data_IF_307845347779
#
_entry.id   IF_307845347779
#
_cell.length_a   1.000
_cell.length_b   1.000
_cell.length_c   1.000
_cell.angle_alpha   90.00
_cell.angle_beta   90.00
_cell.angle_gamma   90.00
#
_symmetry.space_group_name_H-M   'P 1'
#
loop_
_entity.id
_entity.type
_entity.pdbx_description
1 polymer ?
#
# COMPACT_ATOMS: atom_id res chain seq x y z
N UNK A 1 1.83 29.16 25.95
CA UNK A 1 2.66 28.77 25.27
C UNK A 1 2.31 27.09 24.70
N UNK A 2 1.10 26.24 25.05
CA UNK A 2 1.49 24.83 24.17
C UNK A 2 0.96 24.81 22.97
N UNK A 3 0.15 26.21 22.59
CA UNK A 3 0.04 26.18 21.38
C UNK A 3 1.02 25.81 20.04
N UNK A 4 1.86 26.91 20.36
CA UNK A 4 2.84 26.78 19.27
C UNK A 4 3.87 25.65 19.13
N UNK A 5 3.64 24.95 20.10
CA UNK A 5 4.41 23.42 20.06
C UNK A 5 3.58 22.60 19.00
N UNK A 6 2.35 22.37 18.97
CA UNK A 6 1.89 21.72 17.88
C UNK A 6 1.74 22.11 16.33
N UNK A 7 1.54 23.60 16.38
CA UNK A 7 2.07 24.21 14.89
C UNK A 7 2.84 23.89 14.57
N UNK A 8 4.15 24.05 15.29
CA UNK A 8 5.60 23.66 14.57
C UNK A 8 5.94 22.24 14.47
N UNK A 9 5.22 21.31 15.11
CA UNK A 9 5.68 19.65 14.94
C UNK A 9 4.68 19.08 13.93
N UNK A 10 3.53 20.07 13.38
CA UNK A 10 3.15 19.65 12.00
C UNK A 10 3.93 20.60 11.19
N UNK A 11 4.12 21.53 11.04
CA UNK A 11 5.51 22.64 9.70
C UNK A 11 6.44 21.45 9.98
N UNK A 12 7.06 21.07 10.61
CA UNK A 12 8.34 20.27 10.43
C UNK A 12 7.71 18.30 10.16
N UNK A 13 6.85 18.18 10.30
CA UNK A 13 6.17 17.20 9.40
C UNK A 13 6.00 17.24 7.73
N UNK A 14 5.33 18.47 7.66
CA UNK A 14 5.25 18.79 5.62
C UNK A 14 6.57 19.36 5.57
N UNK A 15 7.40 20.13 5.88
CA UNK A 15 8.76 19.63 5.63
C UNK A 15 9.51 18.60 5.63
N UNK A 16 9.41 17.69 6.15
CA UNK A 16 9.77 16.20 6.36
C UNK A 16 9.63 15.68 4.47
N UNK A 17 8.28 15.87 4.63
CA UNK A 17 6.85 15.44 3.63
C UNK A 17 7.67 15.94 2.30
N UNK A 18 8.04 17.13 2.07
CA UNK A 18 8.76 17.85 1.18
C UNK A 18 9.69 17.65 0.21
N UNK A 19 10.76 17.44 2.05
CA UNK A 19 12.23 16.94 1.34
C UNK A 19 12.01 15.39 0.65
N UNK A 20 11.27 14.48 1.32
CA UNK A 20 10.92 13.36 1.19
C UNK A 20 10.60 12.91 -0.63
N UNK A 21 9.70 13.97 -0.51
CA UNK A 21 8.85 13.79 -2.07
C UNK A 21 10.41 14.34 -3.00
N UNK A 22 10.69 15.82 -2.82
CA UNK A 22 11.98 15.90 -3.85
C UNK A 22 13.13 14.92 -3.80
N UNK A 23 13.52 14.23 -2.86
CA UNK A 23 14.45 12.99 -3.21
C UNK A 23 14.03 11.88 -4.06
N UNK A 24 12.27 11.40 -3.88
CA UNK A 24 12.01 10.40 -4.94
C UNK A 24 11.50 11.23 -6.26
N UNK A 25 11.09 12.12 -6.71
CA UNK A 25 11.08 12.54 -7.62
C UNK A 25 11.93 13.14 -8.63
N UNK A 26 13.33 13.46 -7.92
CA UNK A 26 14.25 14.26 -8.48
C UNK A 26 15.26 13.47 -9.48
N UNK A 27 15.13 13.51 -10.76
CA UNK A 27 15.50 12.41 -11.57
C UNK A 27 14.34 11.46 -12.00
N UNK A 28 13.49 11.78 -11.62
CA UNK A 28 12.88 10.25 -11.94
C UNK A 28 13.14 8.98 -13.28
N UNK A 29 13.67 10.24 -14.10
CA UNK A 29 14.45 9.40 -15.21
C UNK A 29 15.47 9.17 -15.30
N UNK A 30 16.18 9.11 -14.34
CA UNK A 30 18.02 8.62 -13.63
C UNK A 30 18.40 7.66 -14.23
N UNK A 31 17.76 6.79 -15.28
CA UNK A 31 18.62 5.89 -15.93
C UNK A 31 18.11 6.54 -17.61
N UNK A 32 17.90 7.47 -17.92
CA UNK A 32 17.37 7.72 -19.35
C UNK A 32 16.83 6.63 -19.92
N UNK A 33 15.60 5.73 -19.75
CA UNK A 33 15.09 5.06 -20.21
C UNK A 33 16.09 3.72 -20.52
N UNK A 34 17.02 3.41 -20.00
CA UNK A 34 17.91 2.25 -20.42
C UNK A 34 17.02 0.95 -19.90
N UNK A 35 16.03 0.86 -18.74
CA UNK A 35 15.37 -0.06 -18.50
C UNK A 35 16.69 -0.95 -17.55
N UNK A 36 17.57 -0.41 -16.86
CA UNK A 36 18.19 -1.03 -16.24
C UNK A 36 18.17 -2.15 -15.21
N UNK A 37 17.09 -2.29 -14.34
CA UNK A 37 16.18 -2.99 -13.52
C UNK A 37 15.38 -4.10 -14.50
N UNK A 38 15.94 -5.63 -14.38
CA UNK A 38 15.18 -6.55 -15.19
C UNK A 38 13.51 -6.57 -14.56
N UNK A 39 13.01 -6.68 -13.93
CA UNK A 39 11.78 -6.39 -13.23
C UNK A 39 11.20 -5.28 -13.60
N UNK A 40 11.53 -3.96 -13.17
CA UNK A 40 10.75 -2.73 -13.89
C UNK A 40 10.76 -3.13 -15.57
N UNK A 41 11.63 -3.40 -16.19
CA UNK A 41 11.74 -3.86 -17.48
C UNK A 41 10.68 -4.58 -18.15
N UNK A 42 10.28 -5.75 -17.10
CA UNK A 42 9.38 -7.20 -17.48
C UNK A 42 7.95 -6.32 -16.98
N UNK A 43 7.81 -5.72 -15.73
CA UNK A 43 6.32 -5.29 -15.40
C UNK A 43 5.84 -4.10 -16.32
N UNK A 44 7.02 -3.32 -17.05
CA UNK A 44 6.84 -2.21 -18.05
C UNK A 44 5.93 -2.65 -19.20
N UNK A 45 7.04 -3.58 -20.18
CA UNK A 45 6.51 -4.68 -21.19
C UNK A 45 5.13 -5.18 -20.59
N UNK A 46 4.62 -6.20 -19.26
CA UNK A 46 3.63 -6.74 -19.27
C UNK A 46 2.66 -5.21 -19.27
N UNK A 47 2.66 -4.17 -18.69
CA UNK A 47 2.04 -3.19 -18.54
C UNK A 47 1.49 -2.67 -20.23
N UNK A 48 2.45 -2.35 -20.84
CA UNK A 48 2.09 -2.13 -22.40
C UNK A 48 1.27 -3.10 -23.15
N UNK A 49 1.59 -4.41 -22.88
CA UNK A 49 1.16 -5.80 -23.09
C UNK A 49 -0.73 -6.34 -23.26
N UNK A 50 -0.68 -5.78 -22.05
CA UNK A 50 -1.99 -5.81 -21.18
C UNK A 50 -3.04 -5.48 -21.98
N UNK A 51 -4.56 -5.20 -22.29
CA UNK A 51 -5.30 -4.31 -23.07
C UNK A 51 -6.81 -4.21 -21.63
N UNK A 52 -7.51 -3.61 -21.88
CA UNK A 52 -8.44 -2.88 -21.05
C UNK A 52 -9.35 -4.17 -21.83
N UNK A 53 -10.22 -4.62 -20.64
CA UNK A 53 -11.42 -5.18 -21.39
C UNK A 53 -12.88 -4.58 -21.78
N UNK A 54 -13.12 -5.12 -22.78
CA UNK A 54 -14.77 -4.44 -23.13
C UNK A 54 -15.57 -4.40 -22.65
N UNK A 55 -15.67 -5.54 -21.40
CA UNK A 55 -16.67 -5.68 -20.32
C UNK A 55 -15.92 -6.70 -19.04
N UNK A 56 -17.08 -5.88 -18.06
CA UNK A 56 -17.11 -6.61 -16.74
C UNK A 56 -16.92 -8.10 -16.68
N UNK A 57 -17.52 -8.60 -17.66
CA UNK A 57 -17.59 -10.17 -17.71
C UNK A 57 -16.45 -10.80 -18.18
N UNK A 58 -15.93 -10.10 -19.41
CA UNK A 58 -14.31 -10.37 -19.95
C UNK A 58 -13.82 -10.15 -18.48
N UNK A 59 -13.59 -9.40 -17.96
CA UNK A 59 -12.35 -8.67 -17.00
C UNK A 59 -12.31 -9.95 -15.79
N UNK A 60 -13.32 -10.83 -15.73
CA UNK A 60 -13.94 -11.78 -14.58
C UNK A 60 -13.35 -13.26 -14.93
N UNK A 61 -13.39 -13.54 -16.71
CA UNK A 61 -12.79 -14.51 -16.68
C UNK A 61 -11.05 -14.21 -17.00
N UNK A 62 -10.75 -15.51 -16.02
CA UNK A 62 -9.56 -15.67 -16.29
C UNK A 62 -8.36 -16.05 -17.57
N UNK A 63 -9.52 -16.75 -18.19
CA UNK A 63 -8.75 -17.40 -19.57
C UNK A 63 -8.74 -16.63 -20.48
N UNK A 64 -9.94 -15.99 -20.98
CA UNK A 64 -10.08 -14.71 -21.77
C UNK A 64 -10.09 -13.56 -21.63
N UNK A 65 -9.77 -13.15 -20.15
CA UNK A 65 -9.04 -11.92 -19.33
C UNK A 65 -7.91 -10.83 -20.33
N UNK A 66 -8.28 -10.14 -21.31
CA UNK A 66 -7.06 -9.09 -21.57
C UNK A 66 -6.02 -8.53 -21.03
N UNK A 67 -6.67 -8.91 -19.30
CA UNK A 67 -5.79 -8.05 -18.18
C UNK A 67 -4.83 -8.97 -17.47
N UNK A 68 -4.95 -10.02 -17.80
CA UNK A 68 -4.06 -11.56 -17.09
C UNK A 68 -3.08 -11.76 -18.36
N UNK A 69 -2.23 -11.18 -17.47
CA UNK A 69 -0.49 -11.41 -18.25
C UNK A 69 -0.61 -12.70 -18.84
N UNK A 70 -1.28 -13.88 -17.81
CA UNK A 70 -0.68 -15.09 -18.79
C UNK A 70 -1.74 -15.45 -20.05
N UNK A 71 -2.14 -14.42 -20.23
CA UNK A 71 -3.38 -14.78 -21.48
C UNK A 71 -2.23 -14.13 -23.23
N UNK A 72 -0.66 -13.92 -22.57
CA UNK A 72 -0.17 -12.89 -23.96
C UNK A 72 1.40 -13.56 -23.38
N UNK A 73 1.01 -13.79 -25.20
CA UNK A 73 2.38 -14.55 -25.17
C UNK A 73 3.75 -13.68 -24.53
N UNK A 74 4.63 -14.83 -23.54
CA UNK A 74 6.03 -14.21 -23.31
C UNK A 74 6.05 -13.66 -21.66
N UNK A 75 4.60 -13.79 -21.22
CA UNK A 75 4.55 -12.86 -19.73
C UNK A 75 3.87 -13.96 -18.88
N UNK A 76 3.51 -15.39 -19.36
CA UNK A 76 2.87 -16.41 -18.28
C UNK A 76 3.71 -16.33 -17.19
N UNK A 77 5.11 -15.72 -17.24
CA UNK A 77 5.98 -15.95 -15.95
C UNK A 77 5.32 -14.53 -14.71
N UNK A 78 4.49 -13.76 -15.05
CA UNK A 78 3.92 -12.57 -14.57
C UNK A 78 3.62 -13.10 -12.83
N UNK A 79 4.98 -12.78 -11.78
CA UNK A 79 4.61 -13.24 -10.80
C UNK A 79 4.04 -12.11 -9.52
N UNK A 80 4.01 -10.64 -10.11
CA UNK A 80 3.78 -9.81 -9.43
C UNK A 80 2.03 -9.38 -8.75
N UNK A 81 1.90 -8.25 -8.10
CA UNK A 81 0.68 -8.52 -8.11
C UNK A 81 -0.13 -7.32 -9.51
N UNK A 82 -1.54 -7.79 -9.51
CA UNK A 82 -2.38 -6.81 -10.01
C UNK A 82 -2.81 -5.58 -10.24
N UNK A 83 -2.11 -5.01 -8.65
CA UNK A 83 -2.99 -3.78 -8.65
C UNK A 83 -1.87 -2.64 -9.11
N UNK A 84 -0.37 -2.92 -8.46
CA UNK A 84 0.49 -2.12 -9.27
C UNK A 84 0.58 -2.03 -10.49
N UNK A 85 0.16 -3.40 -11.60
CA UNK A 85 0.00 -3.35 -13.05
C UNK A 85 -1.01 -2.60 -13.21
N UNK A 86 -2.31 -2.62 -12.72
CA UNK A 86 -3.71 -2.03 -13.07
C UNK A 86 -3.55 -0.58 -13.12
N UNK A 87 -3.22 -0.55 -11.59
CA UNK A 87 -2.80 1.12 -11.67
C UNK A 87 -1.95 1.80 -12.63
N UNK A 88 -0.79 1.63 -12.54
CA UNK A 88 0.16 2.10 -13.61
C UNK A 88 -0.15 1.94 -15.06
N UNK A 89 -0.84 0.79 -15.41
CA UNK A 89 -1.56 1.16 -16.71
C UNK A 89 -2.95 2.60 -16.91
N UNK A 90 -3.78 2.29 -15.76
CA UNK A 90 -5.04 2.96 -15.95
C UNK A 90 -3.78 4.49 -16.00
N UNK A 91 -3.21 5.14 -15.27
CA UNK A 91 -2.44 6.33 -14.41
C UNK A 91 -1.69 6.54 -16.41
N UNK A 92 -1.26 5.51 -16.63
CA UNK A 92 0.05 6.02 -18.25
C UNK A 92 -1.07 6.03 -19.50
N UNK A 93 -2.06 5.07 -19.03
CA UNK A 93 -3.69 5.12 -20.57
C UNK A 93 -4.21 6.71 -20.41
N UNK A 94 -4.62 6.94 -19.23
CA UNK A 94 -5.08 8.16 -18.93
C UNK A 94 -4.75 9.31 -19.37
N UNK A 95 -3.14 9.52 -19.19
CA UNK A 95 -2.36 10.43 -19.50
C UNK A 95 -1.45 10.26 -21.07
N UNK A 96 -2.08 9.12 -21.81
CA UNK A 96 -1.72 8.91 -23.26
C UNK A 96 -0.10 8.34 -23.10
N UNK A 97 0.35 8.38 -21.85
CA UNK A 97 1.91 7.60 -21.87
C UNK A 97 1.98 5.79 -21.61
N UNK A 98 0.92 5.22 -22.13
CA UNK A 98 0.28 3.66 -22.20
C UNK A 98 1.89 2.94 -22.98
N UNK A 99 2.50 4.14 -23.60
CA UNK A 99 3.53 3.21 -24.76
C UNK A 99 5.24 2.63 -23.51
N UNK A 100 5.42 1.61 -24.23
CA UNK A 100 7.07 1.32 -24.30
C UNK A 100 8.41 2.82 -24.28
N UNK A 101 8.63 2.98 -23.23
CA UNK A 101 9.73 4.01 -23.15
C UNK A 101 9.08 5.27 -21.78
N UNK A 102 8.14 5.25 -21.82
CA UNK A 102 7.43 6.34 -21.07
C UNK A 102 6.00 5.74 -19.80
N UNK A 103 5.92 4.29 -20.14
CA UNK A 103 5.06 3.95 -19.17
C UNK A 103 5.98 3.37 -17.72
N UNK A 104 7.28 3.28 -17.79
CA UNK A 104 7.67 3.79 -16.73
C UNK A 104 7.79 4.69 -15.48
N UNK A 105 8.21 5.98 -16.22
CA UNK A 105 7.66 7.07 -15.16
C UNK A 105 6.60 7.24 -14.77
N UNK A 106 5.31 6.61 -15.21
CA UNK A 106 4.17 6.39 -14.45
C UNK A 106 4.30 5.39 -13.04
N UNK A 107 4.52 4.60 -13.63
CA UNK A 107 5.40 3.43 -12.49
C UNK A 107 5.86 3.91 -11.31
N UNK A 108 7.16 4.56 -11.63
CA UNK A 108 8.04 5.15 -10.90
C UNK A 108 7.33 6.47 -9.92
N UNK A 109 6.72 7.00 -10.59
CA UNK A 109 5.51 8.15 -10.34
C UNK A 109 4.24 7.23 -8.78
N UNK A 110 4.09 6.86 -9.23
CA UNK A 110 3.58 5.77 -8.42
C UNK A 110 4.47 5.14 -7.18
N UNK A 111 5.14 4.37 -7.36
CA UNK A 111 6.32 4.17 -6.84
C UNK A 111 6.53 5.19 -5.50
N UNK A 112 7.11 6.16 -5.67
CA UNK A 112 7.32 7.18 -4.77
C UNK A 112 5.91 8.16 -4.44
N UNK A 113 4.79 8.02 -4.45
CA UNK A 113 3.43 8.01 -4.34
C UNK A 113 3.64 6.86 -2.64
N UNK A 114 3.68 5.86 -3.01
CA UNK A 114 3.42 5.15 -2.07
C UNK A 114 4.28 5.09 -0.91
N UNK A 115 5.62 5.30 -1.32
CA UNK A 115 6.49 5.37 -0.49
C UNK A 115 6.09 6.70 0.64
N UNK A 116 5.91 8.08 -0.11
CA UNK A 116 5.50 9.01 0.58
C UNK A 116 3.89 8.63 2.27
N UNK A 117 3.39 8.08 1.12
CA UNK A 117 2.18 7.99 1.75
C UNK A 117 2.83 6.84 3.23
N UNK A 118 3.87 5.81 2.91
CA UNK A 118 4.37 4.79 3.66
C UNK A 118 5.20 5.87 5.36
N UNK A 119 5.99 7.14 4.33
CA UNK A 119 6.36 7.70 5.56
C UNK A 119 5.41 8.61 6.52
N UNK A 120 3.86 9.23 5.88
CA UNK A 120 3.05 9.25 6.72
C UNK A 120 2.54 8.28 7.48
N UNK A 121 2.63 6.96 6.84
CA UNK A 121 2.24 6.03 7.78
C UNK A 121 3.23 5.72 8.95
N UNK A 122 4.14 5.61 8.65
CA UNK A 122 5.94 5.53 9.83
C UNK A 122 5.18 6.40 11.21
N UNK A 123 5.04 7.74 10.79
CA UNK A 123 4.88 8.85 11.71
C UNK A 123 3.92 8.43 12.22
N UNK A 124 2.62 8.24 12.13
CA UNK A 124 1.18 7.45 12.90
C UNK A 124 1.45 6.89 13.42
N UNK A 125 2.12 5.41 12.96
CA UNK A 125 2.78 4.62 13.72
C UNK A 125 3.28 4.90 15.00
N UNK A 126 4.66 5.42 14.67
CA UNK A 126 5.48 5.92 15.69
C UNK A 126 4.90 6.77 16.86
N UNK A 127 3.67 7.34 16.27
CA UNK A 127 3.62 8.24 17.41
C UNK A 127 2.26 7.42 18.35
N UNK A 128 1.94 6.02 18.24
CA UNK A 128 1.12 5.56 18.81
C UNK A 128 2.29 4.74 19.78
N UNK A 129 3.34 4.52 20.15
CA UNK A 129 4.44 4.04 20.86
C UNK A 129 5.18 4.83 21.53
N UNK A 130 5.37 6.25 21.11
CA UNK A 130 6.81 7.14 20.99
C UNK A 130 6.14 8.54 21.16
N UNK A 131 7.05 9.41 22.13
CA UNK A 131 6.65 11.21 21.76
C UNK A 131 6.62 11.11 20.33
N UNK A 132 5.67 12.57 20.20
CA UNK A 132 5.56 13.15 18.69
C UNK A 132 7.28 13.70 18.31
N UNK A 133 7.80 14.05 19.52
CA UNK A 133 9.63 14.09 18.53
C UNK A 133 9.46 12.75 18.04
N UNK A 134 9.81 11.97 18.73
CA UNK A 134 10.61 10.52 18.52
C UNK A 134 9.84 10.21 17.00
N UNK A 135 8.59 10.04 17.35
CA UNK A 135 7.86 10.08 15.47
C UNK A 135 8.27 10.85 14.63
N UNK A 136 8.48 12.09 14.94
CA UNK A 136 8.74 12.89 13.79
C UNK A 136 10.51 12.60 13.22
N UNK A 137 11.71 12.14 14.24
CA UNK A 137 12.49 11.84 13.74
C UNK A 137 12.39 10.23 13.58
N UNK A 138 11.75 9.40 13.61
CA UNK A 138 11.77 8.17 12.75
C UNK A 138 11.00 8.85 10.88
N UNK A 139 9.74 8.91 11.16
CA UNK A 139 9.98 9.81 9.77
C UNK A 139 10.59 10.50 8.60
N UNK A 140 11.81 11.30 9.96
CA UNK A 140 13.22 12.21 9.12
C UNK A 140 14.11 10.75 9.09
N UNK A 141 13.81 9.98 9.44
CA UNK A 141 14.88 8.65 9.20
C UNK A 141 14.45 7.99 8.16
N UNK A 142 13.19 8.18 7.82
CA UNK A 142 12.58 7.63 6.68
C UNK A 142 12.72 7.99 5.65
N UNK A 143 12.74 9.52 5.77
CA UNK A 143 12.57 10.23 4.01
C UNK A 143 14.29 10.45 3.83
N UNK A 144 14.99 10.29 3.95
CA UNK A 144 15.99 10.16 4.15
C UNK A 144 16.68 8.47 3.90
N UNK A 145 16.30 7.85 4.07
CA UNK A 145 16.45 6.48 3.92
C UNK A 145 16.64 5.95 2.35
N UNK A 146 18.18 5.64 2.32
CA UNK A 146 18.52 4.76 1.02
C UNK A 146 17.74 4.34 0.34
N UNK A 147 17.59 3.09 0.94
CA UNK A 147 16.90 2.05 -0.28
C UNK A 147 15.73 2.36 -0.02
N UNK A 148 14.87 3.21 0.58
CA UNK A 148 13.11 3.77 0.22
C UNK A 148 13.38 4.60 -1.04
N UNK A 149 14.03 5.34 -0.61
CA UNK A 149 14.47 6.58 -2.24
C UNK A 149 14.89 5.62 -3.27
N UNK A 150 15.45 4.56 -3.39
CA UNK A 150 16.23 3.71 -4.30
C UNK A 150 15.02 2.77 -4.48
N UNK A 151 14.39 2.30 -4.45
CA UNK A 151 12.95 1.67 -4.32
C UNK A 151 11.63 2.25 -5.15
N UNK A 152 11.86 3.41 -4.36
CA UNK A 152 10.82 4.44 -5.22
C UNK A 152 10.78 5.31 -6.70
N UNK A 153 12.28 4.89 -7.25
CA UNK A 153 12.79 5.11 -8.67
C UNK A 153 12.77 4.08 -9.44
N UNK A 154 11.99 2.86 -9.06
CA UNK A 154 11.74 1.66 -9.97
C UNK A 154 10.64 1.32 -9.85
N UNK A 155 9.89 1.00 -10.92
CA UNK A 155 8.35 0.77 -11.29
C UNK A 155 8.13 -0.91 -10.89
N UNK A 156 8.27 -1.26 -9.37
CA UNK A 156 8.42 -2.66 -8.82
C UNK A 156 7.00 -2.48 -7.91
N UNK A 157 6.45 -3.94 -7.46
CA UNK A 157 5.78 -4.16 -6.16
C UNK A 157 5.71 -3.49 -5.07
N UNK A 158 7.28 -3.47 -4.79
CA UNK A 158 7.52 -3.50 -3.41
C UNK A 158 7.14 -1.88 -2.72
N UNK A 159 7.05 -0.76 -3.28
CA UNK A 159 6.34 -0.07 -2.49
C UNK A 159 4.82 0.22 -2.12
N UNK A 160 4.30 -0.75 -3.01
CA UNK A 160 2.83 -1.18 -2.57
C UNK A 160 2.20 -1.82 -1.63
N UNK A 161 3.61 -3.55 -1.04
CA UNK A 161 3.53 -3.97 -0.38
C UNK A 161 3.88 -3.15 1.03
N UNK A 162 4.79 -2.42 0.80
CA UNK A 162 5.22 -1.65 2.05
C UNK A 162 3.92 -0.62 2.67
N UNK A 163 3.53 0.11 1.55
CA UNK A 163 2.57 1.02 2.24
C UNK A 163 1.41 0.19 2.99
N UNK A 164 0.87 -0.74 1.95
CA UNK A 164 -0.40 -1.52 2.26
C UNK A 164 -0.35 -2.32 3.93
N UNK A 165 1.33 -2.87 3.73
CA UNK A 165 1.72 -3.29 5.07
C UNK A 165 1.44 -2.15 6.52
N UNK A 166 2.04 -1.37 6.23
CA UNK A 166 1.59 0.09 7.06
C UNK A 166 0.59 0.37 7.31
N UNK A 167 -0.43 0.03 6.07
CA UNK A 167 -1.48 0.72 6.46
C UNK A 167 -2.39 -0.53 7.40
N UNK A 168 -2.36 -1.21 7.08
CA UNK A 168 -3.09 -2.45 7.37
C UNK A 168 -2.30 -2.73 8.87
N UNK A 169 -1.27 -2.77 9.04
CA UNK A 169 -0.74 -2.12 10.63
C UNK A 169 -1.38 -1.62 11.45
N UNK A 170 -1.26 -0.21 10.99
CA UNK A 170 -1.94 1.27 11.31
C UNK A 170 -3.85 0.69 11.90
N UNK A 171 -4.09 -0.12 11.05
CA UNK A 171 -5.85 -0.38 11.54
C UNK A 171 -6.16 -0.89 12.04
N UNK A 172 -5.04 -2.51 12.45
CA UNK A 172 -4.78 -3.25 13.28
C UNK A 172 -5.22 -2.71 14.37
N UNK A 173 -3.77 -1.64 15.02
CA UNK A 173 -3.50 -0.84 16.11
C UNK A 173 -4.91 -0.12 16.29
N UNK A 174 -5.76 0.39 15.14
CA UNK A 174 -7.25 0.89 16.04
C UNK A 174 -7.95 0.34 15.95
N UNK A 175 -8.32 -0.78 15.17
CA UNK A 175 -8.88 -2.20 15.32
C UNK A 175 -8.94 -2.64 16.85
N UNK A 176 -7.80 -2.61 17.18
CA UNK A 176 -7.26 -3.20 18.99
C UNK A 176 -7.84 -2.16 19.93
N UNK A 177 -7.43 -0.86 19.91
CA UNK A 177 -7.70 -0.10 20.63
C UNK A 177 -9.22 0.57 20.92
N UNK A 178 -9.82 0.78 19.96
CA UNK A 178 -11.17 0.87 19.60
C UNK A 178 -12.36 0.06 20.47
N UNK A 179 -13.63 0.13 21.05
CA UNK A 179 -14.57 -0.67 21.62
C UNK A 179 -15.04 -1.72 20.35
N UNK A 180 -15.98 -2.10 20.71
CA UNK A 180 -16.06 -3.41 19.38
C UNK A 180 -17.02 -2.87 18.56
N UNK A 181 -18.14 -2.07 18.56
CA UNK A 181 -18.55 -1.28 17.72
C UNK A 181 -17.82 -1.23 16.67
N UNK A 182 -17.00 -0.26 17.05
CA UNK A 182 -16.08 0.82 16.39
C UNK A 182 -15.51 -0.08 15.50
N UNK A 183 -14.85 -1.65 16.52
CA UNK A 183 -13.66 -1.87 15.63
C UNK A 183 -14.16 -3.12 14.29
N UNK A 184 -15.62 -3.23 14.12
CA UNK A 184 -15.82 -3.93 12.97
C UNK A 184 -16.13 -3.09 12.07
N UNK A 185 -16.21 -1.76 12.44
CA UNK A 185 -15.83 -0.57 11.00
C UNK A 185 -14.33 -0.50 10.83
N UNK A 186 -13.36 -0.82 11.39
CA UNK A 186 -11.86 -0.71 11.27
C UNK A 186 -11.06 -2.04 10.82
N UNK A 187 -12.38 -3.04 11.06
CA UNK A 187 -11.95 -4.29 10.53
C UNK A 187 -12.26 -4.93 9.19
N UNK A 188 -13.05 -3.96 8.71
CA UNK A 188 -13.51 -3.72 7.23
C UNK A 188 -12.31 -3.32 6.24
N UNK A 189 -12.12 -1.78 6.69
CA UNK A 189 -11.05 -1.11 6.28
C UNK A 189 -9.51 -1.88 6.15
N UNK A 190 -9.15 -2.74 7.55
CA UNK A 190 -8.28 -3.77 7.74
C UNK A 190 -8.22 -4.65 6.04
N UNK A 191 -9.46 -5.32 6.68
CA UNK A 191 -9.84 -6.56 5.58
C UNK A 191 -9.16 -5.77 4.06
N UNK A 192 -9.77 -4.82 3.39
CA UNK A 192 -9.88 -4.11 2.31
C UNK A 192 -8.08 -3.99 1.67
N UNK A 193 -7.68 -3.29 2.71
CA UNK A 193 -6.04 -3.15 2.95
C UNK A 193 -5.18 -4.35 2.51
N UNK A 194 -5.51 -5.16 3.44
CA UNK A 194 -4.49 -6.62 3.48
C UNK A 194 -5.21 -7.17 2.32
N UNK A 195 -5.97 -7.24 1.50
CA UNK A 195 -6.32 -7.62 0.50
C UNK A 195 -5.57 -6.93 -0.66
N UNK A 196 -5.49 -5.44 -0.78
CA UNK A 196 -4.48 -4.65 -1.59
C UNK A 196 -3.31 -4.96 -1.33
N UNK A 197 -2.74 -5.61 -0.39
CA UNK A 197 -1.41 -6.05 0.02
C UNK A 197 -1.37 -7.11 -1.18
N UNK A 198 -2.18 -7.81 -0.55
CA UNK A 198 -2.10 -9.62 -1.59
C UNK A 198 -1.87 -9.12 -3.07
N UNK A 199 -2.57 -8.57 -3.36
CA UNK A 199 -3.14 -7.74 -4.63
C UNK A 199 -1.68 -7.10 -5.46
N UNK A 200 -0.54 -6.95 -4.71
CA UNK A 200 0.20 -6.05 -5.03
C UNK A 200 1.26 -7.10 -4.60
N UNK A 201 2.02 -8.27 -4.07
CA UNK A 201 2.32 -9.30 -4.29
C UNK A 201 2.00 -10.41 -3.14
N UNK A 202 2.08 -11.37 -3.23
CA UNK A 202 1.71 -12.94 -2.10
C UNK A 202 2.57 -12.61 -1.45
N UNK A 203 4.26 -12.16 -1.12
CA UNK A 203 4.21 -12.33 -0.12
C UNK A 203 4.35 -11.12 0.97
N UNK A 204 3.68 -10.47 0.77
CA UNK A 204 2.89 -9.67 2.04
C UNK A 204 1.96 -10.41 2.55
N UNK A 205 1.70 -11.77 2.24
CA UNK A 205 0.66 -12.41 2.70
C UNK A 205 1.04 -12.92 4.18
N UNK A 206 2.65 -13.01 4.48
CA UNK A 206 3.56 -12.88 5.58
C UNK A 206 2.91 -12.48 7.04
N UNK A 207 1.97 -11.28 6.73
CA UNK A 207 1.68 -10.14 7.59
C UNK A 207 0.22 -10.83 8.32
N UNK A 208 -0.09 -11.75 7.28
CA UNK A 208 -1.66 -12.33 8.02
C UNK A 208 -1.71 -12.86 9.13
N UNK A 209 0.08 -13.28 10.04
CA UNK A 209 -0.19 -14.20 10.77
C UNK A 209 -0.13 -13.22 11.90
N UNK A 210 0.14 -11.74 12.06
CA UNK A 210 -0.28 -10.66 12.96
C UNK A 210 -1.00 -10.56 12.55
N UNK A 211 -1.72 -10.56 11.65
CA UNK A 211 -3.32 -9.63 11.65
C UNK A 211 -4.39 -11.29 12.56
N UNK A 212 -4.05 -12.06 11.99
CA UNK A 212 -4.81 -13.24 12.79
C UNK A 212 -4.99 -13.35 14.06
N UNK A 213 -3.56 -12.96 14.68
CA UNK A 213 -2.94 -13.20 16.18
C UNK A 213 -3.79 -11.52 16.72
N UNK A 214 -4.02 -10.92 16.04
CA UNK A 214 -4.61 -9.51 16.63
C UNK A 214 -6.11 -9.91 16.88
N UNK A 215 -6.99 -10.40 16.13
CA UNK A 215 -8.03 -10.87 15.85
C UNK A 215 -8.57 -11.73 17.58
N UNK A 216 -7.43 -12.98 17.11
CA UNK A 216 -7.57 -13.86 18.28
C UNK A 216 -7.75 -13.05 19.75
N UNK A 217 -6.55 -12.40 19.96
CA UNK A 217 -6.15 -11.40 21.10
C UNK A 217 -7.47 -10.70 21.47
N UNK A 218 -7.71 -9.68 20.90
CA UNK A 218 -9.11 -9.08 20.72
C UNK A 218 -10.77 -10.06 20.92
N UNK A 219 -10.87 -11.00 19.92
CA UNK A 219 -11.53 -11.99 20.29
C UNK A 219 -11.94 -12.45 21.83
N UNK A 220 -10.67 -12.59 22.10
CA UNK A 220 -10.70 -13.25 23.68
C UNK A 220 -10.41 -12.47 25.00
N UNK A 221 -10.26 -11.19 24.40
CA UNK A 221 -10.71 -10.00 25.81
C UNK A 221 -12.10 -10.21 25.92
N UNK A 222 -12.76 -9.96 24.46
CA UNK A 222 -14.38 -9.67 23.84
C UNK A 222 -14.95 -10.89 25.07
N UNK A 223 -15.20 -12.09 24.87
CA UNK A 223 -15.28 -13.27 25.45
C UNK A 223 -15.45 -12.98 26.40
N UNK A 224 -13.82 -13.13 27.24
CA UNK A 224 -14.24 -12.47 29.08
C UNK A 224 -14.57 -11.62 29.54
N UNK A 225 -14.89 -10.68 28.43
CA UNK A 225 -16.18 -9.20 29.22
C UNK A 225 -17.15 -9.26 28.86
N UNK A 226 -18.06 -9.69 27.85
CA UNK A 226 -19.22 -9.99 27.58
C UNK A 226 -19.52 -10.99 27.69
N UNK A 227 -19.15 -12.70 27.65
CA UNK A 227 -19.24 -14.09 27.19
C UNK A 227 -19.38 -14.33 25.83
N UNK A 228 -19.47 -15.50 25.35
CA UNK A 228 -19.06 -15.61 23.75
C UNK A 228 -20.33 -15.95 23.31
N UNK A 229 -21.30 -15.96 23.59
CA UNK A 229 -23.10 -15.94 22.94
C UNK A 229 -23.06 -14.09 22.65
N UNK A 230 -22.91 -13.26 23.19
CA UNK A 230 -23.24 -11.71 23.35
C UNK A 230 -22.17 -11.57 22.26
N UNK A 231 -20.96 -11.70 22.42
CA UNK A 231 -19.69 -11.30 21.65
C UNK A 231 -20.01 -11.83 19.97
N UNK A 232 -20.74 -12.93 19.81
CA UNK A 232 -20.93 -13.70 18.56
C UNK A 232 -21.87 -12.87 18.05
N UNK A 233 -23.31 -12.82 18.72
CA UNK A 233 -24.54 -12.20 18.36
C UNK A 233 -24.15 -10.53 18.02
N UNK A 234 -23.23 -10.00 19.08
CA UNK A 234 -22.53 -8.55 18.88
C UNK A 234 -22.35 -8.36 17.73
N UNK A 235 -21.28 -9.21 17.46
CA UNK A 235 -20.56 -9.03 15.91
C UNK A 235 -21.29 -9.08 14.27
N UNK A 236 -22.10 -10.54 14.93
CA UNK A 236 -23.16 -10.95 13.83
C UNK A 236 -24.03 -9.68 13.11
N UNK A 237 -24.73 -8.86 14.21
CA UNK A 237 -25.23 -7.86 14.18
C UNK A 237 -25.17 -6.71 13.25
N UNK A 238 -23.53 -6.37 13.53
CA UNK A 238 -22.79 -5.78 12.56
C UNK A 238 -22.02 -6.15 11.01
N UNK A 239 -22.21 -7.58 11.05
CA UNK A 239 -21.65 -8.12 9.55
C UNK A 239 -23.28 -8.22 8.41
N UNK A 240 -24.20 -7.65 8.94
CA UNK A 240 -25.73 -7.20 8.11
C UNK A 240 -25.97 -5.97 7.60
N UNK A 241 -24.63 -4.98 8.10
CA UNK A 241 -25.09 -3.59 7.91
C UNK A 241 -24.19 -2.92 7.35
#
# INVERSE_FOLDING_TARGET
MLKNNSFILKVLLVVIIVIAAGLRFYGINWDDNQYLHPDERFISLTAVTIQWPDSFSQYLDPETSPLAPVNHEGYGSYIYGTLPLFTVKALADYNETGIYGQIHIAGRTMSAVMDIGSLVLVFFISKKFLSKRAALAAAALYAVSVISIQHSHFFTSENYVVFFTLLSFKLLIDFMEKKADLAVFWSFFLGISFGLMLSSKLSGGLFAIIVFYGFFVKMMKLFKKEGIKKTILHMSEYSFV
#
